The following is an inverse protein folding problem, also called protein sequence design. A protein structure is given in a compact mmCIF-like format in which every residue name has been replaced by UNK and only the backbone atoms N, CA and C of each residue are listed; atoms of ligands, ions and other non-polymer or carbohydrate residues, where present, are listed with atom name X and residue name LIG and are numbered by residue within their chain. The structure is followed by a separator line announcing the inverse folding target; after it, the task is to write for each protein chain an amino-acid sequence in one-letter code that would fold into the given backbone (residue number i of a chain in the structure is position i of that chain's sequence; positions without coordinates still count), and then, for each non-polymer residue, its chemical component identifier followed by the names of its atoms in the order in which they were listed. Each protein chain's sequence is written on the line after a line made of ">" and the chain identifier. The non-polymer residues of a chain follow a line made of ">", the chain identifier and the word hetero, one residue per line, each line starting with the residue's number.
data_IF_214975090014
#
_entry.id   IF_214975090014
#
_cell.length_a   1.000
_cell.length_b   1.000
_cell.length_c   1.000
_cell.angle_alpha   90.00
_cell.angle_beta   90.00
_cell.angle_gamma   90.00
#
_symmetry.space_group_name_H-M   'P 1'
#
loop_
_entity.id
_entity.type
_entity.pdbx_description
1 polymer ?
#
# COMPACT_ATOMS: atom_id res chain seq x y z
N UNK A 1 5.61 5.51 0.31
CA UNK A 1 4.97 4.96 -0.67
C UNK A 1 6.60 4.66 -1.21
N UNK A 2 5.83 3.64 -2.03
CA UNK A 2 7.21 2.93 -3.55
C UNK A 2 7.37 4.27 -4.42
N UNK A 3 7.88 3.82 -5.86
CA UNK A 3 7.93 5.00 -6.60
C UNK A 3 6.44 5.15 -7.25
N UNK A 4 5.43 4.71 -7.00
CA UNK A 4 4.13 5.23 -7.16
C UNK A 4 3.61 6.29 -5.59
N UNK A 5 4.08 7.59 -5.84
CA UNK A 5 4.12 8.53 -4.88
C UNK A 5 2.76 9.28 -4.57
N UNK A 6 1.49 9.12 -5.28
CA UNK A 6 0.56 9.89 -5.38
C UNK A 6 0.24 10.61 -3.96
N UNK A 7 0.30 9.53 -3.00
CA UNK A 7 0.06 9.97 -1.35
C UNK A 7 1.05 10.80 -0.65
N UNK A 8 2.06 10.66 -1.39
CA UNK A 8 3.32 11.58 -0.80
C UNK A 8 3.44 12.45 -1.50
N UNK A 9 3.03 12.95 -2.85
CA UNK A 9 2.91 14.03 -3.78
C UNK A 9 1.86 14.90 -2.74
N UNK A 10 0.68 13.71 -2.51
CA UNK A 10 -0.03 14.94 -2.09
C UNK A 10 -0.04 15.27 -0.41
N UNK A 11 0.39 14.39 0.28
CA UNK A 11 0.38 15.01 1.77
C UNK A 11 1.59 16.25 1.31
N UNK A 12 2.57 16.16 0.87
CA UNK A 12 3.74 17.72 0.80
C UNK A 12 3.15 18.23 0.20
N UNK A 13 2.43 18.21 -0.95
CA UNK A 13 1.72 19.51 -2.00
C UNK A 13 0.54 20.12 -1.82
N UNK A 14 -0.46 18.97 -0.95
CA UNK A 14 -1.77 19.04 -1.44
C UNK A 14 -2.76 19.32 -2.41
N UNK A 15 -1.80 18.44 -3.47
CA UNK A 15 -2.28 18.32 -5.01
C UNK A 15 -2.44 16.65 -4.85
N UNK A 16 -3.52 16.39 -5.24
CA UNK A 16 -3.37 15.18 -5.96
C UNK A 16 -3.76 14.69 -7.19
N UNK A 17 -2.81 14.36 -7.85
CA UNK A 17 -2.40 14.22 -9.51
C UNK A 17 -2.11 12.88 -9.93
N UNK A 18 -2.61 11.89 -10.63
CA UNK A 18 -2.54 11.03 -11.37
C UNK A 18 -1.80 10.70 -11.79
N UNK A 19 -0.66 9.21 -11.98
CA UNK A 19 0.43 9.33 -12.88
C UNK A 19 0.42 8.21 -13.34
N UNK A 20 1.30 7.76 -13.97
CA UNK A 20 1.31 6.39 -14.76
C UNK A 20 1.83 5.51 -14.02
N UNK A 21 1.57 4.65 -13.55
CA UNK A 21 1.75 3.21 -13.06
C UNK A 21 3.06 2.87 -12.85
N UNK A 22 4.01 2.78 -12.13
CA UNK A 22 5.77 1.95 -12.08
C UNK A 22 4.89 0.66 -11.58
N UNK A 23 5.59 -0.81 -11.81
CA UNK A 23 5.85 -1.82 -11.60
C UNK A 23 7.11 -2.03 -10.87
N UNK A 24 6.37 -2.35 -9.68
CA UNK A 24 7.87 -2.25 -8.48
C UNK A 24 7.27 -3.82 -7.56
N UNK A 25 8.57 -4.14 -6.43
CA UNK A 25 8.59 -4.80 -5.66
C UNK A 25 7.71 -5.04 -4.50
N UNK A 26 6.74 -3.91 -4.68
CA UNK A 26 5.76 -4.04 -3.14
C UNK A 26 4.60 -3.92 -4.13
N UNK A 27 3.90 -4.58 -5.15
CA UNK A 27 2.88 -4.65 -5.90
C UNK A 27 1.27 -4.33 -5.69
N UNK A 28 1.04 -4.85 -4.14
CA UNK A 28 -0.08 -3.52 -3.36
C UNK A 28 0.36 -2.13 -3.51
N UNK A 29 1.23 -1.70 -3.39
CA UNK A 29 1.40 -0.52 -3.93
C UNK A 29 1.41 0.36 -4.97
N UNK A 30 2.03 -1.02 -5.77
CA UNK A 30 1.46 0.06 -7.45
C UNK A 30 0.30 0.24 -8.48
N UNK A 31 -0.20 1.67 -7.59
CA UNK A 31 -1.43 2.30 -7.74
C UNK A 31 -0.89 3.35 -8.16
N UNK A 32 -2.11 4.14 -9.32
CA UNK A 32 -2.28 5.24 -9.32
C UNK A 32 -3.51 6.11 -8.65
N UNK A 33 -4.22 5.52 -8.10
CA UNK A 33 -5.00 6.15 -7.19
C UNK A 33 -5.65 5.43 -5.82
N UNK A 34 -5.38 5.51 -4.79
CA UNK A 34 -5.53 5.59 -4.06
C UNK A 34 -6.76 5.09 -2.96
N UNK A 35 -7.82 4.38 -3.41
CA UNK A 35 -9.34 4.02 -3.13
C UNK A 35 -9.47 4.08 -1.83
N UNK A 36 -9.23 4.01 -0.50
CA UNK A 36 -9.14 4.13 1.01
C UNK A 36 -8.69 6.07 1.13
N UNK A 37 -8.30 6.59 0.17
CA UNK A 37 -8.29 8.23 0.18
C UNK A 37 -8.98 8.97 0.55
N UNK A 38 -10.46 8.74 -0.50
CA UNK A 38 -11.44 9.26 -0.37
C UNK A 38 -12.45 9.02 1.05
N UNK A 39 -12.16 8.70 2.05
CA UNK A 39 -12.33 8.35 3.37
C UNK A 39 -11.52 9.59 4.12
N UNK A 40 -10.38 9.73 3.95
CA UNK A 40 -9.62 10.96 4.44
C UNK A 40 -10.08 12.48 3.92
N UNK A 41 -10.61 12.29 2.46
CA UNK A 41 -11.35 13.80 1.79
C UNK A 41 -12.36 13.65 2.88
N UNK A 42 -13.48 12.74 2.93
CA UNK A 42 -14.86 13.11 4.24
C UNK A 42 -14.39 13.41 5.35
N UNK A 43 -13.50 12.62 5.94
CA UNK A 43 -13.36 13.49 7.53
C UNK A 43 -12.40 14.65 7.77
N UNK A 44 -11.66 14.68 6.22
CA UNK A 44 -11.32 16.84 5.68
C UNK A 44 -12.28 17.71 5.81
N UNK A 45 -13.14 17.36 5.16
CA UNK A 45 -14.37 18.01 5.05
C UNK A 45 -15.05 18.14 5.50
N UNK A 46 -15.33 17.87 7.02
CA UNK A 46 -16.02 17.76 8.19
C UNK A 46 -17.15 16.98 8.00
N UNK A 47 -17.48 15.45 7.34
CA UNK A 47 -18.01 14.61 6.75
C UNK A 47 -19.13 15.20 5.66
N UNK A 48 -18.88 16.12 5.05
CA UNK A 48 -19.80 16.57 3.44
C UNK A 48 -19.37 15.56 2.50
N UNK A 49 -20.26 14.91 2.16
CA UNK A 49 -20.69 13.94 0.94
C UNK A 49 -20.65 15.10 -0.66
N UNK A 50 -21.38 16.41 -0.20
CA UNK A 50 -21.27 16.86 -1.44
C UNK A 50 -19.69 17.39 -1.72
N UNK A 51 -18.92 18.09 -0.92
CA UNK A 51 -17.33 18.53 -1.32
C UNK A 51 -16.91 17.40 -1.84
N UNK A 52 -16.74 16.07 -0.92
CA UNK A 52 -16.06 14.58 -1.52
C UNK A 52 -16.23 14.80 -2.59
N UNK A 53 -17.67 14.21 -3.13
CA UNK A 53 -18.35 14.02 -4.57
C UNK A 53 -17.39 14.96 -5.54
N UNK A 54 -17.65 16.27 -5.27
CA UNK A 54 -17.00 17.30 -6.08
C UNK A 54 -15.64 17.15 -6.32
N UNK A 55 -14.56 16.60 -5.35
CA UNK A 55 -13.47 16.31 -5.82
C UNK A 55 -13.36 15.18 -6.29
N UNK A 56 -13.83 13.91 -5.89
CA UNK A 56 -13.51 12.97 -6.91
C UNK A 56 -14.11 12.94 -8.32
N UNK A 57 -15.38 14.02 -8.51
CA UNK A 57 -15.58 14.24 -9.92
C UNK A 57 -14.21 14.74 -10.65
N UNK A 58 -13.75 15.51 -9.80
CA UNK A 58 -12.35 16.42 -10.69
C UNK A 58 -11.29 15.29 -10.73
N UNK A 59 -11.34 14.66 -10.13
CA UNK A 59 -10.30 13.66 -10.00
C UNK A 59 -10.47 12.63 -11.05
N UNK A 60 -11.81 12.14 -11.42
CA UNK A 60 -11.89 11.77 -12.60
C UNK A 60 -11.71 12.42 -13.61
N UNK A 61 -12.59 13.63 -14.01
CA UNK A 61 -12.75 14.07 -15.31
C UNK A 61 -10.88 15.12 -15.72
N UNK A 62 -10.71 15.78 -14.70
CA UNK A 62 -9.16 16.38 -14.59
C UNK A 62 -8.02 15.52 -13.88
N UNK A 63 -8.01 14.40 -14.03
CA UNK A 63 -7.02 13.67 -13.14
C UNK A 63 -6.43 13.91 -12.34
N UNK A 64 -6.74 15.00 -11.81
CA UNK A 64 -6.31 15.52 -10.65
C UNK A 64 -7.02 16.59 -9.93
N UNK A 65 -6.72 17.16 -8.06
CA UNK A 65 -7.28 18.12 -7.71
C UNK A 65 -6.66 18.51 -6.89
N UNK A 66 -7.14 19.75 -6.16
CA UNK A 66 -5.91 20.31 -4.84
C UNK A 66 -6.92 20.26 -3.91
N UNK A 67 -6.42 20.45 -2.60
CA UNK A 67 -6.89 21.26 -1.13
C UNK A 67 -6.47 22.15 -0.91
N UNK A 68 -7.27 23.28 0.08
CA UNK A 68 -6.98 24.22 0.30
C UNK A 68 -5.36 24.60 1.59
N UNK A 69 -4.85 25.38 1.72
CA UNK A 69 -3.41 25.44 2.57
C UNK A 69 -4.15 24.98 3.97
N UNK A 70 -5.31 25.68 3.94
CA UNK A 70 -6.04 25.12 5.81
C UNK A 70 -5.90 23.74 5.62
N UNK A 71 -6.83 22.87 4.72
CA UNK A 71 -6.78 21.39 4.79
C UNK A 71 -5.46 20.46 4.79
N UNK A 72 -4.52 21.29 4.08
CA UNK A 72 -2.73 20.47 3.48
C UNK A 72 -2.08 20.99 5.14
N UNK A 73 -2.19 21.72 6.15
CA UNK A 73 -1.90 21.97 7.05
C UNK A 73 -2.54 21.00 8.11
N UNK A 74 -4.01 20.64 8.08
CA UNK A 74 -4.68 19.84 9.23
C UNK A 74 -4.04 17.97 8.56
N UNK A 75 -3.82 18.01 7.34
CA UNK A 75 -2.93 16.85 7.32
C UNK A 75 -1.91 16.69 7.89
N UNK A 76 -0.95 17.98 7.19
CA UNK A 76 0.31 17.35 7.50
C UNK A 76 0.67 17.61 9.27
N UNK A 77 -0.66 17.80 10.07
CA UNK A 77 -0.59 17.43 11.45
C UNK A 77 -0.51 16.38 12.05
N UNK A 78 -1.20 15.24 11.22
CA UNK A 78 -1.55 13.99 11.55
C UNK A 78 -0.83 12.65 10.53
N UNK A 79 -0.39 13.10 9.84
CA UNK A 79 0.36 12.52 8.51
C UNK A 79 1.41 13.24 8.24
N UNK A 80 2.79 12.11 8.54
CA UNK A 80 4.32 12.78 7.32
C UNK A 80 4.14 11.78 6.13
N UNK A 81 4.94 11.78 5.25
CA UNK A 81 5.38 10.47 3.95
C UNK A 81 6.66 10.91 3.54
N UNK A 82 7.30 9.76 2.82
CA UNK A 82 8.12 9.70 2.33
C UNK A 82 8.07 8.71 1.30
N UNK A 83 9.02 9.17 0.20
CA UNK A 83 9.06 7.73 -1.04
C UNK A 83 10.15 6.78 -0.82
N UNK A 84 10.01 5.59 -1.28
CA UNK A 84 11.34 4.43 -0.99
C UNK A 84 11.45 3.88 -2.27
N UNK A 85 12.74 4.20 -3.13
CA UNK A 85 12.82 3.65 -4.31
C UNK A 85 13.59 2.07 -4.11
N UNK A 86 13.51 1.34 -4.81
CA UNK A 86 13.73 -0.25 -4.87
C UNK A 86 14.86 -0.45 -4.72
N UNK A 87 16.24 0.58 -4.77
CA UNK A 87 17.16 0.01 -4.20
C UNK A 87 17.24 0.03 -2.27
N UNK A 88 17.14 1.38 -2.00
CA UNK A 88 16.83 1.49 -0.54
C UNK A 88 15.92 0.26 -0.32
N UNK A 89 14.58 -0.02 -0.66
CA UNK A 89 13.65 -1.62 -0.09
C UNK A 89 14.58 -2.49 -0.28
N UNK A 90 15.91 -3.13 -1.53
CA UNK A 90 16.26 -4.18 -1.03
C UNK A 90 17.39 -3.63 -0.20
N UNK A 91 17.95 -2.80 0.04
CA UNK A 91 18.90 -2.52 0.77
C UNK A 91 18.53 -2.69 2.58
N UNK A 92 17.54 -2.14 2.84
CA UNK A 92 16.49 -2.53 3.73
C UNK A 92 16.09 -3.79 4.29
N UNK A 93 15.92 -4.73 3.58
CA UNK A 93 15.49 -6.02 3.68
C UNK A 93 16.56 -6.79 4.23
N UNK A 94 18.28 -6.32 3.44
CA UNK A 94 18.90 -7.23 3.71
C UNK A 94 19.76 -6.27 4.76
N UNK A 95 19.65 -5.31 5.37
CA UNK A 95 20.13 -5.04 6.38
C UNK A 95 19.39 -5.45 7.31
N UNK A 96 18.02 -5.42 7.76
CA UNK A 96 17.38 -6.14 9.18
C UNK A 96 17.52 -7.37 8.79
N UNK A 97 17.97 -8.17 7.55
CA UNK A 97 18.28 -9.60 7.73
C UNK A 97 19.15 -9.94 9.07
N UNK A 98 20.48 -9.13 8.39
CA UNK A 98 22.02 -9.12 8.43
C UNK A 98 21.98 -8.69 10.37
N UNK A 99 21.07 -7.73 10.45
CA UNK A 99 20.99 -6.93 11.64
C UNK A 99 20.41 -7.85 13.01
N UNK A 100 19.17 -8.34 12.34
CA UNK A 100 18.18 -8.53 13.76
C UNK A 100 18.05 -10.55 12.59
N UNK A 101 18.55 -10.99 12.09
CA UNK A 101 18.23 -12.77 11.34
C UNK A 101 16.58 -12.13 11.36
N UNK A 102 15.94 -11.15 11.08
CA UNK A 102 14.97 -10.92 10.50
C UNK A 102 14.51 -10.66 9.59
N UNK A 103 12.97 -11.32 8.62
CA UNK A 103 13.53 -11.34 7.20
C UNK A 103 12.12 -10.32 7.14
N UNK A 104 12.15 -9.64 6.44
CA UNK A 104 10.78 -8.21 6.12
C UNK A 104 10.57 -8.41 4.82
N UNK A 105 9.24 -8.03 4.40
CA UNK A 105 8.55 -8.03 3.38
C UNK A 105 8.81 -6.58 2.25
N UNK A 106 8.64 -6.46 0.99
CA UNK A 106 9.16 -5.30 0.53
C UNK A 106 8.14 -4.49 0.79
N UNK A 107 6.88 -4.34 1.47
CA UNK A 107 6.20 -3.06 1.52
C UNK A 107 6.13 -2.80 2.72
N UNK A 108 6.62 -3.34 3.98
CA UNK A 108 7.16 -3.84 5.63
C UNK A 108 8.55 -2.91 5.28
N UNK A 109 9.17 -3.54 4.24
CA UNK A 109 10.25 -2.43 4.20
C UNK A 109 10.61 -0.69 3.81
N UNK A 110 9.26 -0.68 3.25
CA UNK A 110 8.89 0.62 2.62
C UNK A 110 8.85 2.06 4.20
N UNK A 111 7.52 1.13 4.84
CA UNK A 111 7.15 1.16 5.88
C UNK A 111 8.52 2.08 6.74
N UNK A 112 9.52 0.73 7.38
CA UNK A 112 10.21 1.34 8.43
C UNK A 112 11.44 2.60 7.26
N UNK A 113 11.91 2.35 5.85
CA UNK A 113 12.64 2.91 5.28
C UNK A 113 11.96 5.07 5.22
N UNK A 114 10.69 4.68 5.68
CA UNK A 114 9.85 6.06 5.69
C UNK A 114 10.62 6.26 6.72
N UNK A 115 9.76 5.76 7.73
CA UNK A 115 9.88 5.89 9.30
C UNK A 115 11.49 6.33 9.73
N UNK A 116 12.45 5.74 8.91
CA UNK A 116 14.06 6.37 9.27
C UNK A 116 14.09 7.82 8.63
N UNK A 117 13.69 8.05 7.29
CA UNK A 117 13.74 9.35 6.73
C UNK A 117 12.79 10.38 7.47
N UNK A 118 12.14 10.43 7.85
CA UNK A 118 11.06 10.95 8.50
C UNK A 118 12.15 12.05 9.72
N UNK A 119 12.77 11.49 10.95
CA UNK A 119 14.01 12.06 11.55
C UNK A 119 13.17 12.49 12.84
N UNK A 120 11.22 11.99 13.09
CA UNK A 120 10.82 12.29 13.91
C UNK A 120 10.98 10.85 14.93
N UNK A 121 12.01 10.77 14.92
CA UNK A 121 11.80 9.08 15.85
C UNK A 121 11.21 9.71 17.60
N UNK A 122 9.82 9.54 17.75
CA UNK A 122 9.59 9.59 18.97
C UNK A 122 10.20 8.20 19.72
N UNK A 123 10.44 7.58 20.64
CA UNK A 123 11.11 6.66 21.37
C UNK A 123 9.97 5.63 21.42
N UNK A 124 9.29 5.32 20.49
CA UNK A 124 8.23 4.23 20.23
C UNK A 124 7.51 4.04 18.80
N UNK A 125 8.42 3.53 17.78
CA UNK A 125 7.91 3.96 16.69
C UNK A 125 7.30 2.51 15.90
N UNK A 126 6.06 2.02 15.80
CA UNK A 126 5.26 1.03 15.21
C UNK A 126 5.35 0.98 13.73
N UNK A 127 6.41 -0.22 13.09
CA UNK A 127 6.25 -0.20 11.80
C UNK A 127 5.03 -1.98 11.49
N UNK A 128 3.98 -1.50 10.70
CA UNK A 128 3.21 -2.23 10.44
C UNK A 128 3.80 -3.27 9.32
N UNK A 129 3.61 -4.74 9.93
CA UNK A 129 4.14 -5.75 9.09
C UNK A 129 2.76 -6.27 7.94
N UNK A 130 2.60 -5.54 7.16
CA UNK A 130 1.60 -5.88 6.25
C UNK A 130 1.01 -7.19 4.92
N UNK A 131 2.71 -7.91 4.77
CA UNK A 131 2.69 -8.79 4.11
C UNK A 131 3.55 -9.84 4.75
N UNK A 132 3.65 -11.47 5.01
CA UNK A 132 4.27 -12.12 4.85
C UNK A 132 5.23 -12.32 3.98
N UNK A 133 6.87 -12.47 3.82
CA UNK A 133 7.96 -12.34 3.56
C UNK A 133 7.92 -12.83 2.12
N UNK A 134 7.23 -14.79 2.46
CA UNK A 134 7.19 -15.60 1.60
C UNK A 134 6.50 -15.28 0.07
N UNK A 135 5.33 -14.24 0.56
CA UNK A 135 4.69 -13.82 -1.28
C UNK A 135 5.64 -13.41 -2.05
N UNK A 136 7.10 -12.74 -1.61
CA UNK A 136 7.41 -11.95 -2.18
C UNK A 136 8.93 -12.87 -2.42
N UNK A 137 9.08 -14.10 -2.28
CA UNK A 137 10.40 -14.81 -2.17
C UNK A 137 11.22 -14.53 -2.85
N UNK A 138 11.10 -14.03 -4.45
CA UNK A 138 12.03 -14.18 -5.42
C UNK A 138 13.23 -12.84 -5.04
N UNK A 139 11.67 -11.84 -4.84
CA UNK A 139 12.42 -10.32 -4.14
C UNK A 139 13.41 -10.73 -3.00
N UNK A 140 12.69 -11.08 -2.28
CA UNK A 140 13.69 -10.99 -0.69
C UNK A 140 14.55 -12.08 -0.58
N UNK A 141 14.63 -12.98 -1.08
CA UNK A 141 15.95 -14.21 -1.32
C UNK A 141 16.88 -13.05 -2.11
N UNK A 142 16.53 -12.96 -2.93
CA UNK A 142 17.33 -11.57 -3.75
C UNK A 142 18.52 -10.69 -3.47
N UNK A 143 17.96 -10.18 -2.52
CA UNK A 143 18.17 -9.04 -1.26
C UNK A 143 18.98 -9.60 -0.07
N UNK A 144 18.66 -10.41 0.41
CA UNK A 144 19.29 -11.50 1.91
C UNK A 144 20.33 -11.99 1.39
N UNK A 145 20.61 -12.51 0.08
CA UNK A 145 21.31 -13.77 -0.97
C UNK A 145 21.43 -15.00 -0.66
N UNK A 146 20.11 -15.57 -0.02
CA UNK A 146 19.90 -17.05 0.27
C UNK A 146 17.96 -17.24 0.55
N UNK A 147 17.91 -18.83 0.06
CA UNK A 147 17.07 -19.24 -0.05
C UNK A 147 15.79 -19.13 1.13
N UNK A 148 14.49 -18.60 1.46
CA UNK A 148 14.31 -18.97 2.35
C UNK A 148 13.49 -20.36 2.33
N UNK A 149 13.35 -21.04 3.56
CA UNK A 149 12.48 -22.04 3.54
C UNK A 149 11.04 -21.71 4.16
N UNK A 150 10.01 -21.88 3.26
CA UNK A 150 8.80 -21.56 3.86
C UNK A 150 8.48 -22.75 5.37
N UNK A 151 7.82 -22.13 6.20
CA UNK A 151 7.53 -22.95 7.60
C UNK A 151 6.23 -24.17 7.37
N UNK A 152 6.24 -24.78 7.87
CA UNK A 152 5.35 -26.00 7.48
C UNK A 152 3.91 -25.93 7.34
N UNK A 153 3.63 -24.50 7.87
CA UNK A 153 1.75 -24.43 7.12
C UNK A 153 2.03 -23.75 6.00
N UNK A 154 2.71 -22.47 5.31
CA UNK A 154 3.15 -22.06 3.76
C UNK A 154 3.35 -23.79 3.15
N UNK A 155 3.88 -24.55 3.29
CA UNK A 155 4.38 -26.01 2.97
C UNK A 155 2.93 -26.30 2.73
N UNK A 156 2.14 -26.71 3.80
CA UNK A 156 0.63 -27.49 3.41
C UNK A 156 0.27 -26.71 2.10
N UNK A 157 -0.05 -25.10 1.99
CA UNK A 157 -0.79 -23.90 1.56
C UNK A 157 -0.37 -24.37 0.17
N UNK A 158 1.11 -24.07 -0.28
CA UNK A 158 1.68 -24.63 -1.60
C UNK A 158 1.40 -25.89 -2.40
N UNK A 159 1.08 -26.80 -1.32
CA UNK A 159 0.89 -28.23 -1.89
C UNK A 159 -0.78 -28.51 -2.82
N UNK A 160 -1.27 -27.22 -2.06
CA UNK A 160 -3.06 -27.44 -2.58
C UNK A 160 -3.33 -26.90 -3.51
N UNK A 161 -3.93 -27.28 -4.40
CA UNK A 161 -4.46 -26.86 -5.67
C UNK A 161 -5.38 -25.63 -5.80
N UNK A 162 -4.91 -24.49 -6.28
CA UNK A 162 -6.04 -23.22 -6.26
C UNK A 162 -7.29 -23.58 -7.18
N UNK A 163 -8.37 -23.37 -5.88
CA UNK A 163 -9.90 -23.10 -6.26
C UNK A 163 -10.22 -21.65 -6.48
N UNK A 164 -10.62 -21.42 -7.57
CA UNK A 164 -10.90 -20.12 -8.16
C UNK A 164 -12.45 -20.62 -8.93
N UNK A 165 -12.75 -19.11 -9.25
CA UNK A 165 -14.42 -19.18 -10.23
C UNK A 165 -14.11 -18.19 -10.89
N UNK A 166 -14.47 -18.28 -12.52
CA UNK A 166 -14.35 -17.48 -13.10
C UNK A 166 -15.31 -17.03 -13.60
N UNK A 167 -15.83 -15.38 -13.28
CA UNK A 167 -17.64 -15.03 -14.60
C UNK A 167 -17.37 -13.96 -14.53
N UNK A 168 -18.59 -13.59 -15.44
CA UNK A 168 -18.66 -11.81 -16.18
C UNK A 168 -18.47 -11.50 -15.05
N UNK A 169 -17.91 -9.91 -15.60
CA UNK A 169 -18.09 -8.98 -14.42
C UNK A 169 -19.70 -8.19 -14.21
N UNK A 170 -20.33 -9.18 -13.31
CA UNK A 170 -21.93 -8.77 -12.89
C UNK A 170 -22.30 -9.27 -11.65
N UNK A 171 -22.31 -8.33 -10.89
CA UNK A 171 -22.65 -8.18 -9.43
C UNK A 171 -23.90 -9.24 -9.09
N UNK A 172 -24.94 -9.25 -10.22
CA UNK A 172 -25.63 -10.54 -10.01
C UNK A 172 -25.45 -11.18 -10.07
N UNK A 173 -24.21 -11.87 -11.23
CA UNK A 173 -23.81 -13.26 -10.85
C UNK A 173 -22.97 -13.95 -9.75
N UNK A 174 -22.08 -12.68 -9.26
CA UNK A 174 -21.12 -12.73 -7.99
C UNK A 174 -22.25 -13.62 -6.71
N UNK A 175 -23.67 -12.58 -6.35
CA UNK A 175 -24.18 -12.82 -5.70
C UNK A 175 -24.85 -14.08 -5.78
N UNK A 176 -25.51 -14.53 -7.05
CA UNK A 176 -25.82 -16.22 -6.79
C UNK A 176 -24.86 -16.98 -6.36
N UNK A 177 -23.67 -17.25 -7.14
CA UNK A 177 -22.25 -18.14 -7.19
C UNK A 177 -22.00 -17.86 -5.37
N UNK A 178 -22.19 -16.62 -4.60
CA UNK A 178 -22.15 -16.87 -3.38
C UNK A 178 -23.30 -17.46 -2.35
N UNK A 179 -24.54 -17.14 -3.01
CA UNK A 179 -25.55 -18.08 -2.44
C UNK A 179 -25.36 -19.27 -2.40
N UNK A 180 -25.30 -19.52 -4.08
CA UNK A 180 -25.51 -21.43 -4.29
C UNK A 180 -24.42 -22.06 -3.49
N UNK A 181 -23.18 -21.82 -3.00
CA UNK A 181 -22.10 -22.00 -2.55
C UNK A 181 -21.79 -22.28 -0.57
N UNK A 182 -21.84 -20.98 -0.47
CA UNK A 182 -21.87 -20.53 1.18
C UNK A 182 -23.63 -20.23 2.15
N UNK A 183 -24.51 -20.75 1.35
CA UNK A 183 -25.81 -20.02 2.20
C UNK A 183 -27.20 -21.17 1.46
N UNK A 184 -26.95 -22.42 1.66
CA UNK A 184 -27.33 -23.70 1.31
C UNK A 184 -28.18 -23.70 3.04
#
# INVERSE_FOLDING_TARGET
>A
TNENDILDRFINSGTYSVESVIKTTSPSMDIAIASNFERLLFDLYEKSSLITSEKMKDLKNNKSFSVSNEQSNLVKKIFSSKKINQNQVSELIKETYNQFNYVIDPHTAIGLGASRLLNDIHENNFILGTAHPIKFSDTVEKAIGCSMQPTSDFNEIFKNEEKFYSFKNSAKEVRNIIKDNYFK
#
